data_IF_944430904674
#
_entry.id   IF_944430904674
#
_cell.length_a   1.000
_cell.length_b   1.000
_cell.length_c   1.000
_cell.angle_alpha   90.00
_cell.angle_beta   90.00
_cell.angle_gamma   90.00
#
_symmetry.space_group_name_H-M   'P 1'
#
loop_
_entity.id
_entity.type
_entity.pdbx_description
1 polymer ?
#
# COMPACT_ATOMS: atom_id res chain seq x y z
N UNK A 1 -35.80 -7.66 12.00
CA UNK A 1 -35.17 -6.06 12.09
C UNK A 1 -34.03 -6.49 12.92
N UNK A 2 -33.59 -7.42 13.99
CA UNK A 2 -32.00 -7.47 14.22
C UNK A 2 -30.80 -7.80 13.39
N UNK A 3 -31.40 -8.55 11.97
CA UNK A 3 -30.92 -8.38 10.60
C UNK A 3 -30.55 -7.26 10.27
N UNK A 4 -31.91 -6.18 10.49
CA UNK A 4 -30.95 -4.97 9.78
C UNK A 4 -30.36 -3.99 10.43
N UNK A 5 -30.77 -4.49 11.81
CA UNK A 5 -29.72 -3.90 12.56
C UNK A 5 -28.52 -3.85 12.54
N UNK A 6 -27.90 -5.34 12.40
CA UNK A 6 -26.70 -6.03 12.16
C UNK A 6 -26.25 -5.26 10.80
N UNK A 7 -26.99 -5.10 9.37
CA UNK A 7 -26.52 -4.23 8.37
C UNK A 7 -26.28 -3.43 8.38
N UNK A 8 -26.98 -2.47 9.46
CA UNK A 8 -26.34 -1.00 9.58
C UNK A 8 -25.04 -0.87 10.86
N UNK A 9 -25.17 -1.72 11.75
CA UNK A 9 -23.62 -2.03 12.67
C UNK A 9 -22.65 -2.18 11.33
N UNK A 10 -22.67 -2.84 10.45
CA UNK A 10 -21.48 -3.63 9.89
C UNK A 10 -21.32 -1.97 8.81
N UNK A 11 -22.36 -1.61 8.14
CA UNK A 11 -21.71 -0.31 7.51
C UNK A 11 -20.77 0.96 8.06
N UNK A 12 -21.67 1.28 9.11
CA UNK A 12 -20.75 2.25 10.91
C UNK A 12 -19.57 1.71 10.63
N UNK A 13 -19.15 0.50 11.01
CA UNK A 13 -17.89 -0.61 11.64
C UNK A 13 -17.36 -0.17 9.91
N UNK A 14 -17.81 -0.34 8.72
CA UNK A 14 -17.15 -0.30 7.80
C UNK A 14 -16.55 1.20 7.58
N UNK A 15 -17.61 2.35 7.52
CA UNK A 15 -17.28 3.66 7.67
C UNK A 15 -15.88 4.13 8.54
N UNK A 16 -15.99 4.00 9.39
CA UNK A 16 -15.30 4.04 10.45
C UNK A 16 -13.73 3.71 10.72
N UNK A 17 -13.78 2.37 9.82
CA UNK A 17 -12.76 2.15 9.26
C UNK A 17 -11.97 2.57 8.35
N UNK A 18 -12.70 2.79 7.38
CA UNK A 18 -12.55 3.68 6.71
C UNK A 18 -11.93 4.83 6.58
N UNK A 19 -12.64 5.07 7.27
CA UNK A 19 -11.85 7.07 7.93
C UNK A 19 -10.92 6.72 8.53
N UNK A 20 -10.30 5.50 9.42
CA UNK A 20 -8.59 5.19 10.56
C UNK A 20 -7.86 4.90 9.53
N UNK A 21 -7.67 4.06 8.54
CA UNK A 21 -7.05 3.62 7.53
C UNK A 21 -7.02 4.42 6.34
N UNK A 22 -5.44 4.27 5.40
CA UNK A 22 -5.10 5.12 4.32
C UNK A 22 -5.98 3.83 3.09
N UNK A 23 -6.07 4.59 2.18
CA UNK A 23 -6.86 4.17 0.98
C UNK A 23 -5.90 4.02 -0.02
N UNK A 24 -5.36 2.75 -0.65
CA UNK A 24 -4.58 2.37 -1.22
C UNK A 24 -4.68 2.83 -2.85
N UNK A 25 -4.26 3.46 -3.19
CA UNK A 25 -4.19 4.26 -4.57
C UNK A 25 -2.94 3.81 -5.68
N UNK A 26 -3.27 2.84 -6.54
CA UNK A 26 -2.06 2.28 -7.30
C UNK A 26 -2.07 2.91 -9.05
N UNK A 27 -1.08 3.55 -8.80
CA UNK A 27 -0.82 4.05 -10.46
C UNK A 27 -1.08 2.78 -11.51
N UNK A 28 -1.17 3.58 -12.87
CA UNK A 28 -1.28 2.70 -14.08
C UNK A 28 0.28 2.67 -14.28
N UNK A 29 1.29 3.41 -13.75
CA UNK A 29 2.94 2.67 -13.98
C UNK A 29 3.22 0.94 -13.00
N UNK A 30 2.45 1.48 -12.12
CA UNK A 30 2.70 -0.14 -11.23
C UNK A 30 2.03 -0.92 -11.22
N UNK A 31 0.74 -0.35 -11.77
CA UNK A 31 0.54 -1.89 -11.91
C UNK A 31 0.73 -2.26 -13.26
N UNK A 32 1.23 -1.70 -14.12
CA UNK A 32 2.03 -2.40 -15.31
C UNK A 32 2.94 -3.30 -15.01
N UNK A 33 3.85 -2.73 -13.83
CA UNK A 33 4.89 -3.26 -13.68
C UNK A 33 4.67 -4.37 -12.81
N UNK A 34 3.21 -4.71 -11.68
CA UNK A 34 3.41 -5.64 -11.33
C UNK A 34 2.39 -6.29 -11.87
N UNK A 35 1.91 -6.23 -13.07
CA UNK A 35 1.82 -7.70 -13.99
C UNK A 35 2.48 -8.19 -14.54
N UNK A 36 3.88 -7.69 -14.63
CA UNK A 36 5.43 -7.91 -15.35
C UNK A 36 6.28 -8.80 -14.67
N UNK A 37 5.45 -8.94 -13.25
CA UNK A 37 6.29 -9.36 -12.06
C UNK A 37 5.63 -11.17 -11.98
N UNK A 38 6.60 -12.01 -11.63
CA UNK A 38 5.99 -12.93 -11.27
C UNK A 38 5.05 -13.26 -10.07
N UNK A 39 3.98 -14.03 -10.37
CA UNK A 39 2.62 -14.20 -9.85
C UNK A 39 2.78 -14.72 -8.49
N UNK A 40 3.58 -15.19 -8.07
CA UNK A 40 4.15 -15.44 -6.77
C UNK A 40 4.43 -14.08 -5.47
N UNK A 41 5.69 -13.38 -6.58
CA UNK A 41 6.16 -12.60 -5.94
C UNK A 41 5.17 -11.23 -6.06
N UNK A 42 4.36 -11.08 -7.22
CA UNK A 42 3.23 -9.80 -7.56
C UNK A 42 2.36 -10.48 -6.56
N UNK A 43 1.97 -11.23 -5.98
CA UNK A 43 1.14 -11.58 -4.78
C UNK A 43 1.73 -11.31 -3.63
N UNK A 44 2.79 -11.59 -3.22
CA UNK A 44 3.41 -11.01 -1.95
C UNK A 44 3.41 -9.57 -1.63
N UNK A 45 3.45 -8.67 -2.63
CA UNK A 45 3.70 -7.63 -2.95
C UNK A 45 1.92 -6.81 -2.88
N UNK A 46 1.50 -7.43 -3.52
CA UNK A 46 -0.01 -7.10 -3.10
C UNK A 46 -0.90 -7.14 -1.56
N UNK A 47 -0.30 -8.24 -1.04
CA UNK A 47 -0.68 -8.37 0.63
C UNK A 47 0.24 -7.75 1.19
N UNK A 48 1.34 -7.35 0.99
CA UNK A 48 2.29 -6.37 1.51
C UNK A 48 1.31 -5.01 2.00
N UNK A 49 1.50 -4.31 0.52
CA UNK A 49 0.72 -3.36 0.48
C UNK A 49 -0.29 -3.44 0.96
N UNK A 50 -1.33 -3.80 1.06
CA UNK A 50 -2.79 -4.06 1.69
C UNK A 50 -2.56 -4.06 2.92
N UNK A 51 -1.58 -5.07 3.47
CA UNK A 51 -1.60 -5.00 5.15
C UNK A 51 -0.51 -3.82 6.06
N UNK A 52 0.58 -3.31 5.04
CA UNK A 52 1.62 -2.65 5.86
C UNK A 52 1.17 -0.77 5.71
N UNK A 53 0.67 -0.56 4.56
CA UNK A 53 0.31 0.86 4.27
C UNK A 53 -1.06 1.22 4.29
N UNK A 54 -2.14 0.22 4.99
CA UNK A 54 -3.13 1.09 5.41
C UNK A 54 -2.84 1.94 6.39
N UNK A 55 -1.94 1.52 6.95
CA UNK A 55 -1.38 2.43 8.65
C UNK A 55 0.00 2.63 8.23
N UNK A 56 0.31 3.69 8.52
CA UNK A 56 1.69 4.00 8.59
C UNK A 56 2.73 3.98 9.36
N UNK A 57 1.98 4.09 10.90
CA UNK A 57 2.65 3.92 12.21
C UNK A 57 2.92 2.52 12.59
N UNK A 58 2.09 1.68 11.84
CA UNK A 58 2.23 0.64 12.00
C UNK A 58 3.02 -0.44 11.20
N UNK A 59 3.35 0.00 10.04
CA UNK A 59 3.99 -0.26 9.15
C UNK A 59 5.20 -0.88 9.36
N UNK A 60 5.96 -2.31 8.70
CA UNK A 60 7.21 -2.70 8.98
C UNK A 60 8.01 -2.79 7.65
N UNK A 61 8.87 -2.29 7.18
CA UNK A 61 10.30 -2.15 6.29
C UNK A 61 9.73 -1.23 5.26
N UNK A 62 8.96 0.23 5.97
CA UNK A 62 8.50 1.33 5.29
C UNK A 62 9.70 2.44 5.65
N UNK A 63 10.12 2.99 4.79
CA UNK A 63 11.17 4.27 5.10
C UNK A 63 11.40 5.00 4.44
N UNK A 64 11.29 6.65 4.73
CA UNK A 64 11.09 7.67 4.64
C UNK A 64 12.30 7.75 3.52
N UNK A 65 11.97 8.38 2.15
CA UNK A 65 13.36 9.18 1.37
C UNK A 65 13.45 10.74 1.32
N UNK A 66 14.72 10.63 1.41
CA UNK A 66 15.21 12.55 1.04
C UNK A 66 16.25 12.47 -0.55
N UNK A 67 15.70 13.46 -0.88
CA UNK A 67 16.32 13.61 -2.57
C UNK A 67 15.43 12.41 -3.13
N UNK A 68 14.75 12.28 -3.04
CA UNK A 68 14.33 10.86 -4.48
C UNK A 68 13.12 11.67 -4.69
N UNK A 69 12.81 10.93 -5.79
CA UNK A 69 11.46 11.44 -6.37
C UNK A 69 10.34 10.97 -6.06
N UNK A 70 10.48 9.98 -5.26
CA UNK A 70 9.11 9.50 -4.06
C UNK A 70 9.97 9.72 -2.93
N UNK A 71 8.47 9.69 -1.95
CA UNK A 71 8.91 10.11 -0.63
C UNK A 71 8.93 8.77 0.32
N UNK A 72 8.11 7.48 -0.06
CA UNK A 72 8.57 6.35 0.99
C UNK A 72 8.46 5.32 -0.39
N UNK A 73 9.70 4.16 1.09
CA UNK A 73 10.16 3.04 0.13
C UNK A 73 9.14 2.17 0.84
N UNK A 74 8.64 0.35 1.40
CA UNK A 74 7.88 0.03 1.16
C UNK A 74 9.02 -1.54 0.64
N UNK A 75 9.73 -2.52 1.53
CA UNK A 75 10.94 -3.17 1.10
C UNK A 75 9.77 -4.60 1.23
N UNK A 76 9.47 -5.50 -0.11
CA UNK A 76 8.81 -6.55 0.05
C UNK A 76 9.64 -8.05 -0.45
N UNK A 77 10.50 -8.53 0.12
CA UNK A 77 11.84 -9.21 -0.41
C UNK A 77 12.26 -8.56 -1.50
N UNK A 78 12.69 -9.25 -2.54
CA UNK A 78 14.04 -8.36 -2.91
C UNK A 78 12.84 -7.13 -4.00
N UNK A 79 11.96 -6.57 -3.72
CA UNK A 79 11.19 -5.93 -3.97
C UNK A 79 11.12 -4.48 -3.70
N UNK A 80 11.20 -2.98 -4.33
CA UNK A 80 10.76 -2.09 -3.45
C UNK A 80 9.70 -1.51 -4.40
N UNK A 81 8.79 -1.24 -3.19
CA UNK A 81 7.28 -0.59 -3.64
C UNK A 81 7.60 1.21 -3.26
N UNK A 82 7.49 2.09 -4.36
CA UNK A 82 7.97 3.62 -4.08
C UNK A 82 6.52 3.68 -3.80
N UNK A 83 6.10 4.98 -3.25
CA UNK A 83 4.58 5.45 -2.70
C UNK A 83 5.03 6.76 -2.38
N UNK A 84 3.79 7.38 -2.49
CA UNK A 84 3.82 8.78 -1.70
C UNK A 84 2.54 9.13 -1.11
N UNK A 85 2.45 9.78 -0.22
CA UNK A 85 1.28 9.89 0.83
C UNK A 85 0.63 11.34 1.41
N UNK A 86 -0.28 11.14 1.03
CA UNK A 86 -0.95 13.01 1.51
C UNK A 86 -1.90 12.41 2.68
N UNK A 87 -1.10 12.71 3.91
CA UNK A 87 -2.15 12.62 5.03
C UNK A 87 -3.26 13.38 5.25
N UNK A 88 -3.55 13.98 4.63
CA UNK A 88 -4.48 15.19 4.89
C UNK A 88 -5.89 14.38 4.48
N UNK A 89 -5.94 13.77 3.58
CA UNK A 89 -6.83 12.73 2.54
C UNK A 89 -6.23 11.13 2.93
N UNK A 90 -5.29 10.75 3.40
CA UNK A 90 -5.04 9.43 3.65
C UNK A 90 -4.71 8.83 2.54
N UNK A 91 -4.62 9.36 1.80
CA UNK A 91 -3.91 8.24 0.78
C UNK A 91 -2.75 7.74 0.06
N UNK A 92 -2.64 6.69 0.29
CA UNK A 92 -1.29 6.26 -0.35
C UNK A 92 -1.45 6.09 -1.76
N UNK A 93 -0.48 6.75 -2.39
CA UNK A 93 -0.33 6.43 -4.14
C UNK A 93 0.82 5.79 -4.71
N UNK A 94 0.67 4.02 -4.85
CA UNK A 94 1.92 3.37 -5.15
C UNK A 94 2.05 3.79 -6.50
N UNK A 95 3.81 4.54 -7.03
CA UNK A 95 3.91 5.17 -7.91
C UNK A 95 5.01 4.20 -8.79
N UNK A 96 5.59 3.13 -8.49
CA UNK A 96 6.67 2.32 -8.66
C UNK A 96 6.88 1.02 -8.10
N UNK A 97 6.85 0.02 -8.72
CA UNK A 97 7.37 -1.36 -8.27
C UNK A 97 8.79 -2.06 -9.02
N UNK A 98 9.71 -1.40 -8.45
CA UNK A 98 11.37 -2.26 -8.77
C UNK A 98 11.59 -3.18 -8.26
N UNK A 99 12.45 -4.26 -8.89
CA UNK A 99 13.21 -5.26 -8.61
C UNK A 99 14.77 -4.67 -7.39
N UNK A 100 14.52 -5.41 -6.68
CA UNK A 100 16.23 -4.75 -6.24
C UNK A 100 17.46 -5.22 -7.14
N UNK A 101 17.98 -4.29 -7.41
CA UNK A 101 18.95 -4.58 -8.02
C UNK A 101 20.75 -4.69 -7.32
N UNK A 102 21.02 -6.13 -7.57
CA UNK A 102 22.31 -6.72 -6.14
C UNK A 102 23.51 -5.89 -6.89
N UNK A 103 23.94 -5.54 -7.87
CA UNK A 103 24.91 -4.80 -8.78
C UNK A 103 25.14 -3.34 -8.22
N UNK A 104 23.89 -2.37 -7.21
CA UNK A 104 23.58 -1.29 -7.01
C UNK A 104 24.71 -1.48 -5.99
N UNK A 105 25.39 -2.41 -4.97
CA UNK A 105 26.32 -2.13 -4.19
C UNK A 105 27.63 -2.51 -4.53
#
# INVERSE_FOLDING_TARGET
MTFALGVGSNLYVCLAYTLLVNQINWQPKALRQLRKIEARAGKQIRVAVSTELVDLNAARNVKSLTNHEYGYRLRVGNYRVFFDYDGEVRIVSIEEVRKRDERTY
#
